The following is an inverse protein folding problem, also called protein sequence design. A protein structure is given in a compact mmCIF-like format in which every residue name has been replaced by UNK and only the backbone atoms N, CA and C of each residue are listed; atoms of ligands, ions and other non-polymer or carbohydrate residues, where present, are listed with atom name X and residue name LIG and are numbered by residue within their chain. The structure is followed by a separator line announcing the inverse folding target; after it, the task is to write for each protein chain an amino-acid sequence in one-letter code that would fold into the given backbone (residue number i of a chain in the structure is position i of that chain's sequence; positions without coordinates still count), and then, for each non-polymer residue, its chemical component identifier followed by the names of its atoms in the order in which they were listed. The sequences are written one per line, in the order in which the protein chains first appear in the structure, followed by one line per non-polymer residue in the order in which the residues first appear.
data_IF_956291654555
#
_entry.id   IF_956291654555
#
_cell.length_a   1.000
_cell.length_b   1.000
_cell.length_c   1.000
_cell.angle_alpha   90.00
_cell.angle_beta   90.00
_cell.angle_gamma   90.00
#
_symmetry.space_group_name_H-M   'P 1'
#
loop_
_entity.id
_entity.type
_entity.pdbx_description
1 polymer ?
#
# COMPACT_ATOMS: atom_id res chain seq x y z
N UNK A 1 -22.21 -0.17 -7.96
CA UNK A 1 -21.63 -1.21 -7.75
C UNK A 1 -19.50 -0.91 -7.62
N UNK A 2 -19.73 -0.34 -8.62
CA UNK A 2 -17.94 -0.33 -8.89
C UNK A 2 -17.51 0.20 -7.64
N UNK A 3 -17.71 1.31 -6.96
CA UNK A 3 -17.15 1.78 -5.77
C UNK A 3 -17.46 1.30 -4.65
N UNK A 4 -18.79 0.50 -4.35
CA UNK A 4 -18.88 -0.80 -3.11
C UNK A 4 -17.31 -1.47 -3.22
N UNK A 5 -17.20 -1.94 -4.23
CA UNK A 5 -16.48 -3.36 -4.64
C UNK A 5 -15.00 -2.68 -4.39
N UNK A 6 -15.02 -1.38 -4.72
CA UNK A 6 -13.27 -0.78 -4.88
C UNK A 6 -13.39 -0.24 -2.86
N UNK A 7 -14.50 0.19 -2.53
CA UNK A 7 -14.33 0.33 -1.04
C UNK A 7 -13.72 -0.99 -0.53
N UNK A 8 -14.75 -2.20 -0.83
CA UNK A 8 -14.47 -3.46 0.10
C UNK A 8 -12.99 -3.70 -0.29
N UNK A 9 -12.54 -3.80 -1.33
CA UNK A 9 -10.99 -4.22 -1.78
C UNK A 9 -9.94 -3.40 -1.05
N UNK A 10 -10.70 -2.52 -1.27
CA UNK A 10 -9.34 -1.50 -0.37
C UNK A 10 -8.90 -1.33 1.16
N UNK A 11 -10.34 -1.74 1.79
CA UNK A 11 -10.31 -1.80 3.41
C UNK A 11 -9.66 -3.67 3.21
N UNK A 12 -9.44 -4.41 2.41
CA UNK A 12 -8.84 -5.67 2.25
C UNK A 12 -7.04 -5.66 2.33
N UNK A 13 -7.13 -4.76 1.39
CA UNK A 13 -5.74 -4.19 1.20
C UNK A 13 -5.20 -3.84 2.10
N UNK A 14 -5.72 -2.42 2.73
CA UNK A 14 -4.76 -2.21 3.81
C UNK A 14 -3.87 -2.98 5.14
N UNK A 15 -4.65 -3.94 5.76
CA UNK A 15 -3.91 -4.70 6.63
C UNK A 15 -2.78 -5.03 6.25
N UNK A 16 -3.13 -5.99 4.54
CA UNK A 16 -2.23 -6.57 3.66
C UNK A 16 -1.25 -6.19 3.62
N UNK A 17 -1.24 -4.79 2.92
CA UNK A 17 -0.06 -3.81 2.81
C UNK A 17 0.58 -3.63 3.68
N UNK A 18 -0.08 -3.30 5.40
CA UNK A 18 0.76 -3.16 6.77
C UNK A 18 1.17 -4.14 7.07
N UNK A 19 0.61 -5.19 7.34
CA UNK A 19 1.13 -6.19 8.18
C UNK A 19 2.54 -7.02 7.19
N UNK A 20 1.53 -7.15 5.35
CA UNK A 20 3.17 -7.98 5.02
C UNK A 20 4.24 -6.93 4.69
N UNK A 21 4.14 -5.90 4.65
CA UNK A 21 5.46 -5.32 4.72
C UNK A 21 5.73 -5.08 6.28
N UNK A 22 5.39 -5.16 7.08
CA UNK A 22 6.09 -5.01 8.59
C UNK A 22 6.71 -6.69 8.86
N UNK A 23 5.75 -7.63 8.43
CA UNK A 23 6.73 -8.99 8.65
C UNK A 23 7.69 -8.93 7.67
N UNK A 24 7.90 -9.11 6.38
CA UNK A 24 8.95 -9.39 5.58
C UNK A 24 9.67 -8.10 5.97
N UNK A 25 9.69 -7.00 6.40
CA UNK A 25 11.39 -6.61 6.42
C UNK A 25 11.43 -6.71 8.24
N UNK A 26 10.73 -7.13 8.97
CA UNK A 26 11.34 -7.44 10.25
C UNK A 26 11.47 -9.07 9.79
N UNK A 27 11.42 -10.05 9.32
CA UNK A 27 12.14 -11.53 8.36
C UNK A 27 13.11 -10.87 8.19
N UNK A 28 13.30 -10.26 7.06
CA UNK A 28 14.44 -9.59 6.41
C UNK A 28 15.89 -9.15 7.47
N UNK A 29 15.62 -8.33 8.27
CA UNK A 29 16.42 -7.76 9.11
C UNK A 29 16.76 -8.90 10.28
N UNK A 30 16.14 -9.63 10.59
CA UNK A 30 16.46 -10.91 11.53
C UNK A 30 17.84 -12.05 10.76
N UNK A 31 17.40 -12.18 9.13
CA UNK A 31 18.62 -13.05 8.79
C UNK A 31 19.43 -12.40 8.22
N UNK A 32 19.74 -10.82 8.47
CA UNK A 32 21.15 -10.23 8.01
C UNK A 32 21.77 -10.11 9.54
N UNK A 33 22.99 -10.39 9.25
CA UNK A 33 23.84 -10.43 10.44
C UNK A 33 24.49 -8.71 9.96
N UNK A 34 24.05 -7.61 10.66
CA UNK A 34 25.30 -6.22 10.36
C UNK A 34 26.84 -6.18 10.46
N UNK A 35 27.05 -6.88 11.22
CA UNK A 35 28.32 -7.11 11.57
C UNK A 35 28.96 -8.16 11.02
N UNK A 36 28.73 -9.16 11.01
CA UNK A 36 29.40 -10.24 10.00
C UNK A 36 29.01 -10.00 8.43
N UNK A 37 28.33 -8.92 8.08
CA UNK A 37 28.03 -8.75 6.89
C UNK A 37 27.49 -10.03 6.06
N UNK A 38 27.05 -10.50 7.03
CA UNK A 38 26.43 -11.82 6.15
C UNK A 38 24.93 -12.47 6.55
N UNK A 39 24.67 -13.67 5.63
CA UNK A 39 23.17 -13.68 5.44
C UNK A 39 23.21 -14.82 6.75
N UNK A 40 22.59 -14.99 7.80
CA UNK A 40 22.65 -16.21 8.60
C UNK A 40 21.34 -16.83 8.35
N UNK A 41 20.46 -16.86 7.78
CA UNK A 41 19.65 -17.35 7.17
C UNK A 41 18.69 -17.54 5.69
N UNK A 42 19.51 -17.87 4.52
CA UNK A 42 19.25 -17.60 3.51
C UNK A 42 17.26 -17.75 3.06
N UNK A 43 17.20 -18.95 3.60
CA UNK A 43 15.54 -19.47 3.48
C UNK A 43 14.38 -18.63 3.69
N UNK A 44 14.96 -17.71 4.76
CA UNK A 44 14.04 -17.10 5.51
C UNK A 44 14.38 -15.45 4.74
N UNK A 45 15.68 -15.24 4.70
CA UNK A 45 15.82 -13.90 3.20
C UNK A 45 14.82 -13.71 2.26
N UNK A 46 14.99 -14.83 1.27
CA UNK A 46 14.18 -15.05 0.42
C UNK A 46 13.08 -15.21 0.06
N UNK A 47 12.65 -15.51 1.15
CA UNK A 47 10.90 -15.58 1.68
C UNK A 47 10.37 -13.81 1.84
N UNK A 48 10.90 -13.54 2.41
CA UNK A 48 11.19 -12.46 2.95
C UNK A 48 11.02 -10.94 2.09
N UNK A 49 12.12 -11.11 0.79
CA UNK A 49 12.16 -10.56 -0.01
C UNK A 49 11.07 -10.98 -1.68
N UNK A 50 10.90 -12.52 -1.15
CA UNK A 50 9.93 -12.88 -1.89
C UNK A 50 8.44 -11.80 -1.68
N UNK A 51 7.97 -12.09 -0.28
CA UNK A 51 6.65 -11.25 0.29
C UNK A 51 6.70 -9.75 -0.24
N UNK A 52 7.80 -9.01 0.27
CA UNK A 52 8.24 -7.34 -0.18
C UNK A 52 7.92 -7.43 -1.40
N UNK A 53 8.47 -8.10 -2.05
CA UNK A 53 8.27 -7.74 -3.73
C UNK A 53 6.48 -8.37 -4.33
N UNK A 54 6.49 -9.51 -3.53
CA UNK A 54 4.92 -9.19 -4.16
C UNK A 54 3.97 -8.17 -3.53
N UNK A 55 4.28 -7.79 -2.32
CA UNK A 55 3.40 -6.34 -1.90
C UNK A 55 3.80 -5.27 -2.32
N UNK A 56 4.96 -5.13 -3.27
CA UNK A 56 5.66 -4.16 -3.94
C UNK A 56 4.81 -4.17 -5.28
N UNK A 57 4.44 -5.00 -5.74
CA UNK A 57 3.61 -5.64 -7.50
C UNK A 57 2.71 -5.71 -7.24
N UNK A 58 1.70 -5.81 -5.62
CA UNK A 58 0.35 -5.42 -5.99
C UNK A 58 0.57 -3.72 -5.98
N UNK A 59 0.77 -3.16 -4.73
CA UNK A 59 1.00 -1.68 -4.74
C UNK A 59 1.11 -1.31 -6.34
N UNK A 60 2.18 -1.57 -6.88
CA UNK A 60 2.63 -0.86 -8.66
C UNK A 60 0.81 -1.18 -9.33
N UNK A 61 0.51 -2.64 -8.76
CA UNK A 61 -0.93 -3.13 -10.10
C UNK A 61 -2.12 -1.69 -9.33
N UNK A 62 -1.98 -2.03 -8.46
CA UNK A 62 -2.95 -0.78 -7.99
C UNK A 62 -2.64 0.69 -8.23
N UNK A 63 -1.94 1.44 -8.45
CA UNK A 63 -0.91 2.46 -9.14
C UNK A 63 -1.75 2.75 -10.57
N UNK A 64 -1.21 2.04 -11.13
CA UNK A 64 -1.57 1.71 -12.89
C UNK A 64 -2.77 1.03 -13.18
N UNK A 65 -3.48 0.28 -12.36
CA UNK A 65 -4.40 -0.19 -12.92
C UNK A 65 -5.60 0.71 -13.37
N UNK A 66 -5.98 1.32 -14.65
CA UNK A 66 -7.03 2.29 -14.67
C UNK A 66 -8.41 2.05 -14.62
N UNK A 67 -8.88 0.89 -14.48
CA UNK A 67 -9.94 0.10 -14.79
C UNK A 67 -10.58 -0.05 -13.30
N UNK A 68 -9.64 0.19 -11.84
CA UNK A 68 -9.82 -0.31 -10.34
C UNK A 68 -10.31 1.39 -10.32
N UNK A 69 -11.34 1.58 -9.01
CA UNK A 69 -12.12 2.29 -8.78
C UNK A 69 -11.05 2.81 -8.14
N UNK A 70 -11.14 4.35 -7.74
CA UNK A 70 -9.58 5.51 -7.10
C UNK A 70 -10.18 5.07 -5.74
N UNK A 71 -11.22 4.28 -5.45
CA UNK A 71 -11.53 4.03 -4.01
C UNK A 71 -10.44 2.76 -3.26
N UNK A 72 -9.76 1.95 -4.01
CA UNK A 72 -8.91 0.48 -4.04
C UNK A 72 -7.90 1.60 -3.71
N UNK A 73 -6.91 2.63 -3.93
CA UNK A 73 -6.04 3.02 -3.69
C UNK A 73 -5.91 4.30 -2.82
N UNK A 74 -6.97 4.55 -2.52
CA UNK A 74 -7.83 5.99 -1.46
C UNK A 74 -7.47 5.61 -0.39
N UNK A 75 -8.50 4.62 -0.32
CA UNK A 75 -8.40 3.59 1.34
C UNK A 75 -7.00 3.41 2.16
N UNK A 76 -6.12 2.48 1.30
CA UNK A 76 -4.78 2.17 2.47
C UNK A 76 -3.82 3.65 2.23
N UNK A 77 -3.89 4.51 1.05
CA UNK A 77 -3.69 5.56 1.13
C UNK A 77 -3.26 6.31 2.36
N UNK A 78 -4.89 6.62 2.80
CA UNK A 78 -5.61 7.28 3.97
C UNK A 78 -5.02 6.87 5.19
N UNK A 79 -4.74 5.49 5.44
CA UNK A 79 -5.03 4.66 6.02
C UNK A 79 -3.45 4.29 7.18
N UNK A 80 -2.38 4.79 5.92
CA UNK A 80 -1.43 4.41 6.22
C UNK A 80 -0.72 5.63 6.15
N UNK A 81 -1.14 7.26 5.47
CA UNK A 81 -0.76 8.56 6.12
C UNK A 81 -1.41 8.58 7.09
N UNK A 82 -2.67 8.58 7.49
CA UNK A 82 -3.67 8.48 8.86
C UNK A 82 -2.17 7.84 10.44
N UNK A 83 -1.99 6.56 9.93
CA UNK A 83 -1.21 5.95 11.14
C UNK A 83 0.48 6.67 10.83
N UNK A 84 0.59 6.98 10.09
CA UNK A 84 2.02 7.78 9.89
C UNK A 84 1.92 9.16 10.61
N UNK A 85 0.97 10.07 10.45
CA UNK A 85 0.68 10.90 11.56
C UNK A 85 0.23 11.00 12.79
N UNK A 86 -0.44 9.89 12.70
CA UNK A 86 -0.42 9.42 14.69
C UNK A 86 0.74 9.59 14.84
N UNK A 87 1.51 8.58 14.29
CA UNK A 87 2.56 8.49 15.04
C UNK A 87 3.69 9.26 15.45
N UNK A 88 3.42 10.67 14.71
CA UNK A 88 4.11 11.50 14.62
C UNK A 88 3.82 12.62 15.65
N UNK A 89 2.46 12.67 16.39
CA UNK A 89 1.96 13.12 17.40
C UNK A 89 1.95 12.13 18.89
N UNK A 90 1.80 11.58 18.11
CA UNK A 90 1.71 10.34 19.70
C UNK A 90 2.52 8.85 19.68
N UNK A 91 4.20 8.45 19.61
CA UNK A 91 4.28 7.11 19.32
C UNK A 91 3.95 6.20 20.13
N UNK A 92 3.92 6.17 21.34
CA UNK A 92 3.32 5.44 22.58
C UNK A 92 2.14 4.35 22.03
N UNK A 93 1.22 5.68 21.52
CA UNK A 93 -0.07 4.85 21.71
C UNK A 93 -0.55 4.06 20.26
N UNK A 94 0.65 4.40 19.13
CA UNK A 94 0.71 3.48 18.13
C UNK A 94 1.30 2.90 17.78
N UNK A 95 2.05 2.49 18.48
CA UNK A 95 3.39 1.73 19.41
C UNK A 95 2.05 -0.05 20.13
N UNK A 96 1.35 0.51 20.74
CA UNK A 96 0.99 -0.18 21.66
C UNK A 96 -0.54 -0.85 21.14
N UNK A 97 -0.25 -0.87 19.53
CA UNK A 97 -1.60 -0.92 18.95
C UNK A 97 -1.26 -2.66 18.44
N UNK A 98 0.11 -2.92 18.01
CA UNK A 98 0.16 -4.15 17.15
C UNK A 98 0.17 -5.32 18.65
N UNK A 99 0.26 -4.78 19.72
CA UNK A 99 0.69 -5.55 20.73
C UNK A 99 -1.07 -6.28 21.03
N UNK A 100 -1.97 -5.69 20.43
CA UNK A 100 -3.09 -6.37 20.65
C UNK A 100 -3.76 -7.35 20.13
N UNK A 101 -2.87 -7.23 18.79
CA UNK A 101 -3.16 -8.37 17.58
C UNK A 101 -2.06 -9.65 17.33
N UNK A 102 -2.43 -10.77 17.58
CA UNK A 102 -1.52 -11.40 17.34
C UNK A 102 -1.14 -12.10 15.65
N UNK A 103 -0.03 -12.26 15.69
CA UNK A 103 1.24 -12.35 16.27
C UNK A 103 2.09 -11.50 16.60
N UNK A 104 2.37 -11.35 17.90
CA UNK A 104 3.55 -10.42 18.68
C UNK A 104 4.31 -10.26 18.65
N UNK A 105 5.29 -9.39 18.52
CA UNK A 105 6.78 -9.59 18.16
C UNK A 105 7.70 -8.99 16.96
N UNK A 106 7.98 -9.96 15.92
CA UNK A 106 8.30 -9.50 14.83
C UNK A 106 7.35 -8.83 14.12
N UNK A 107 6.09 -8.84 13.81
CA UNK A 107 5.27 -7.53 13.47
C UNK A 107 5.30 -6.35 14.24
N UNK A 108 5.56 -6.46 15.36
CA UNK A 108 6.02 -5.17 16.28
C UNK A 108 7.36 -4.59 16.06
N UNK A 109 8.36 -5.37 15.73
CA UNK A 109 9.50 -4.74 15.32
C UNK A 109 9.53 -4.07 14.51
N UNK A 110 8.88 -4.97 13.14
CA UNK A 110 8.62 -4.57 11.16
C UNK A 110 7.88 -3.09 11.47
N UNK A 111 6.72 -2.88 12.34
CA UNK A 111 6.25 -2.11 12.01
C UNK A 111 6.42 -0.73 12.59
N UNK A 112 7.56 -0.57 14.29
CA UNK A 112 7.86 0.41 14.72
C UNK A 112 8.98 0.90 14.32
N UNK A 113 10.02 0.51 13.20
CA UNK A 113 10.86 0.57 11.58
C UNK A 113 10.40 1.35 10.85
N UNK A 114 9.25 0.48 10.40
CA UNK A 114 9.00 1.12 9.70
C UNK A 114 7.85 2.19 9.16
N UNK A 115 7.16 2.69 10.56
CA UNK A 115 6.26 3.73 10.96
C UNK A 115 7.58 4.65 11.18
N UNK A 116 8.79 4.70 12.24
CA UNK A 116 9.86 5.45 12.32
C UNK A 116 10.72 5.86 10.95
N UNK A 117 11.13 5.22 10.25
CA UNK A 117 11.64 5.78 8.78
C UNK A 117 10.83 5.98 7.78
N UNK A 118 8.96 6.73 8.09
CA UNK A 118 8.83 6.90 7.07
C UNK A 118 8.23 6.45 5.33
N UNK A 119 8.59 4.92 5.45
CA UNK A 119 8.27 4.10 4.35
C UNK A 119 6.77 4.00 4.25
N UNK A 120 5.87 4.24 5.35
CA UNK A 120 4.43 3.94 5.59
C UNK A 120 3.90 5.50 4.79
N UNK A 121 4.48 7.12 5.42
CA UNK A 121 4.17 7.45 4.42
C UNK A 121 4.23 7.87 3.21
N UNK A 122 5.47 7.20 2.75
CA UNK A 122 5.93 7.33 1.33
C UNK A 122 5.19 6.48 1.04
N UNK A 123 4.92 4.95 1.00
CA UNK A 123 3.69 4.36 0.67
C UNK A 123 2.43 5.09 0.23
N UNK A 124 1.54 5.49 1.71
CA UNK A 124 0.60 6.34 1.52
C UNK A 124 0.62 7.70 0.62
N UNK A 125 1.43 8.33 0.69
CA UNK A 125 1.76 9.13 -0.68
C UNK A 125 2.26 8.62 -2.10
N UNK A 126 2.57 7.43 -2.28
CA UNK A 126 2.29 7.01 -3.16
C UNK A 126 1.11 6.14 -4.20
N UNK A 127 0.13 5.85 -2.72
CA UNK A 127 -0.87 5.10 -3.22
C UNK A 127 -2.00 6.21 -3.46
N UNK A 128 -1.40 7.42 -2.89
CA UNK A 128 -2.67 8.85 -3.36
C UNK A 128 -2.35 8.93 -4.71
N UNK A 129 -1.25 9.22 -5.38
CA UNK A 129 -1.16 9.88 -6.96
C UNK A 129 -2.38 9.65 -7.95
N UNK A 130 -2.50 8.19 -7.70
CA UNK A 130 -3.67 7.61 -8.68
C UNK A 130 -5.30 8.16 -8.48
N UNK A 131 -5.33 8.68 -7.13
CA UNK A 131 -6.60 9.51 -6.99
C UNK A 131 -6.89 11.06 -7.29
N UNK A 132 -5.50 11.37 -7.50
CA UNK A 132 -6.12 12.96 -8.84
C UNK A 132 -6.05 13.20 -9.99
N UNK A 133 -5.95 11.60 -11.09
CA UNK A 133 -6.21 11.58 -12.05
C UNK A 133 -8.24 11.72 -12.49
N UNK A 134 -8.22 12.75 -13.19
CA UNK A 134 -9.81 13.19 -12.80
C UNK A 134 -10.31 11.75 -14.41
N UNK A 135 -9.84 11.05 -14.77
CA UNK A 135 -10.34 10.23 -15.28
C UNK A 135 -10.64 9.23 -14.69
N UNK A 136 -10.12 8.94 -13.76
CA UNK A 136 -10.97 7.71 -12.41
C UNK A 136 -12.46 7.93 -11.78
N UNK A 137 -12.44 8.95 -11.98
CA UNK A 137 -13.61 9.14 -11.48
C UNK A 137 -14.79 9.71 -12.60
N UNK A 138 -14.43 9.64 -13.81
CA UNK A 138 -15.60 9.73 -15.04
C UNK A 138 -16.01 8.85 -15.17
N UNK A 139 -17.31 8.37 -15.40
CA UNK A 139 -17.87 7.11 -16.21
C UNK A 139 -17.49 6.88 -17.47
N UNK A 140 -16.88 5.66 -17.56
CA UNK A 140 -16.59 5.60 -19.11
C UNK A 140 -17.28 6.21 -20.37
N UNK A 141 -18.74 6.23 -20.19
CA UNK A 141 -19.49 6.98 -20.92
C UNK A 141 -19.33 8.35 -21.24
N UNK A 142 -18.61 9.38 -20.75
CA UNK A 142 -18.64 10.28 -21.06
C UNK A 142 -17.40 10.44 -21.88
N UNK A 143 -16.48 9.58 -21.94
CA UNK A 143 -15.13 9.77 -22.56
C UNK A 143 -15.50 8.77 -23.72
N UNK A 144 -16.33 8.11 -23.98
CA UNK A 144 -16.85 7.53 -25.31
C UNK A 144 -18.08 8.65 -26.40
N UNK A 145 -18.73 9.59 -25.62
CA UNK A 145 -19.50 10.39 -25.97
C UNK A 145 -18.95 11.60 -26.90
N UNK A 146 -17.90 11.92 -25.86
CA UNK A 146 -16.78 12.81 -26.54
C UNK A 146 -15.71 12.22 -27.54
N UNK A 147 -15.22 10.65 -27.72
CA UNK A 147 -14.72 10.17 -28.70
C UNK A 147 -15.63 10.20 -29.78
N UNK A 148 -17.23 9.86 -29.64
CA UNK A 148 -18.04 9.76 -30.74
C UNK A 148 -18.21 11.26 -30.94
N UNK A 149 -18.38 12.01 -30.71
CA UNK A 149 -18.60 13.55 -30.86
C UNK A 149 -17.39 14.00 -31.71
N UNK A 150 -16.21 13.59 -31.52
CA UNK A 150 -15.09 14.18 -32.32
C UNK A 150 -15.26 13.55 -33.58
N UNK A 151 -15.12 12.34 -33.70
CA UNK A 151 -15.07 11.13 -34.80
C UNK A 151 -16.12 11.72 -35.90
N UNK A 152 -17.34 12.54 -35.12
CA UNK A 152 -18.17 13.01 -36.32
C UNK A 152 -18.16 14.28 -36.11
N UNK A 153 -17.48 14.35 -35.78
CA UNK A 153 -17.19 16.23 -36.43
C UNK A 153 -15.83 16.32 -37.30
N UNK A 154 -15.35 15.34 -37.70
CA UNK A 154 -14.14 15.25 -38.98
C UNK A 154 -14.59 14.75 -39.77
N UNK A 155 -15.88 13.84 -39.70
CA UNK A 155 -16.76 13.16 -40.93
C UNK A 155 -17.37 14.30 -41.78
N UNK A 156 -17.52 15.31 -41.24
CA UNK A 156 -18.50 16.85 -42.14
C UNK A 156 -17.52 17.47 -42.56
#
# INVERSE_FOLDING_TARGET
MRHAFGLILGVLLTPALLYGTAWGYAQAGQSFDGTGREITDDTRMYGAFALLAAVGLVTGVVIVARWASPLVSLVPALALLGLSGYFLFDPGRVLDLPGRVPPAGDLDTGLRLLLGSGVYAMMGFALLMPTWAPRRWGSGHEAEAADRAYYSALER
#
